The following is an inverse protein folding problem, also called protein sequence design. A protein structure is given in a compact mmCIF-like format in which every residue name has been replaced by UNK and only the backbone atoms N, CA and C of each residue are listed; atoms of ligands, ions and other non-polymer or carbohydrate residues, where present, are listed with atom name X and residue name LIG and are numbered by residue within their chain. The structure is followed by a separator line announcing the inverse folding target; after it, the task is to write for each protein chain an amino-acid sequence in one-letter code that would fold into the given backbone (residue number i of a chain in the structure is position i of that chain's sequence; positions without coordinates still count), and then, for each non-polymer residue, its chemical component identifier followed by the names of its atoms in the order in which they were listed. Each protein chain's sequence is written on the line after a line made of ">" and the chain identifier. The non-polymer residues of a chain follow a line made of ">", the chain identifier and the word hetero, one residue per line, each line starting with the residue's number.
data_IF_901988799369
#
_entry.id   IF_901988799369
#
_cell.length_a   1.000
_cell.length_b   1.000
_cell.length_c   1.000
_cell.angle_alpha   90.00
_cell.angle_beta   90.00
_cell.angle_gamma   90.00
#
_symmetry.space_group_name_H-M   'P 1'
#
loop_
_entity.id
_entity.type
_entity.pdbx_description
1 polymer ?
#
# COMPACT_ATOMS: atom_id res chain seq x y z
N UNK A 1 20.95 -13.74 6.94
CA UNK A 1 19.52 -13.80 6.77
C UNK A 1 18.69 -13.84 5.76
N UNK A 2 18.88 -14.77 5.09
CA UNK A 2 17.93 -14.34 3.46
C UNK A 2 16.86 -15.09 3.03
N UNK A 3 16.62 -16.47 4.25
CA UNK A 3 15.56 -16.89 3.77
C UNK A 3 14.08 -16.10 4.34
N UNK A 4 14.10 -15.13 5.36
CA UNK A 4 13.23 -13.99 5.72
C UNK A 4 12.58 -12.95 4.55
N UNK A 5 13.68 -12.87 4.14
CA UNK A 5 13.27 -11.42 2.84
C UNK A 5 12.40 -12.16 1.90
N UNK A 6 12.88 -13.49 0.90
CA UNK A 6 12.30 -13.75 0.27
C UNK A 6 10.75 -14.10 0.22
N UNK A 7 10.32 -14.53 1.94
CA UNK A 7 9.17 -14.80 2.47
C UNK A 7 8.42 -13.49 2.33
N UNK A 8 9.04 -12.66 2.55
CA UNK A 8 8.38 -11.40 2.84
C UNK A 8 7.68 -10.51 1.09
N UNK A 9 8.66 -11.13 0.35
CA UNK A 9 8.75 -10.51 -0.59
C UNK A 9 7.75 -11.07 -1.88
N UNK A 10 7.16 -12.47 -1.13
CA UNK A 10 6.38 -13.32 -2.23
C UNK A 10 5.10 -12.77 -1.62
N UNK A 11 4.71 -12.16 -0.38
CA UNK A 11 3.62 -12.02 0.13
C UNK A 11 3.31 -11.02 0.00
N UNK A 12 4.08 -9.88 -0.22
CA UNK A 12 4.08 -8.23 -0.75
C UNK A 12 3.38 -8.55 -2.46
N UNK A 13 4.10 -9.06 -3.44
CA UNK A 13 3.65 -9.45 -4.61
C UNK A 13 2.26 -10.44 -4.67
N UNK A 14 2.06 -11.40 -3.85
CA UNK A 14 0.50 -11.72 -3.81
C UNK A 14 -0.29 -10.43 -3.49
N UNK A 15 -0.28 -9.31 -2.71
CA UNK A 15 -1.11 -8.79 -2.41
C UNK A 15 -1.09 -7.92 -3.15
N UNK A 16 -0.29 -7.63 -4.07
CA UNK A 16 -0.21 -6.52 -4.99
C UNK A 16 -1.43 -6.69 -6.36
N UNK A 17 -0.81 -8.19 -6.27
CA UNK A 17 -1.71 -8.39 -7.27
C UNK A 17 -3.19 -8.47 -7.25
N UNK A 18 -3.72 -8.64 -5.77
CA UNK A 18 -4.85 -8.71 -5.63
C UNK A 18 -5.11 -6.97 -5.30
N UNK A 19 -4.89 -6.34 -4.63
CA UNK A 19 -4.55 -4.76 -4.61
C UNK A 19 -5.14 -4.49 -6.20
N UNK A 20 -4.28 -4.64 -7.03
CA UNK A 20 -4.82 -4.73 -9.36
C UNK A 20 -5.74 -5.35 -9.15
N UNK A 21 -6.39 -5.91 -8.58
CA UNK A 21 -8.28 -6.69 -9.18
C UNK A 21 -8.90 -5.59 -8.15
N UNK A 22 -8.71 -4.97 -7.39
CA UNK A 22 -9.38 -4.22 -6.68
C UNK A 22 -9.93 -4.33 -5.36
N UNK A 23 -9.04 -5.33 -4.86
CA UNK A 23 -9.18 -6.08 -3.22
C UNK A 23 -8.70 -4.62 -2.62
N UNK A 24 -9.65 -4.12 -1.26
CA UNK A 24 -9.36 -3.28 -0.22
C UNK A 24 -8.86 -4.06 0.98
N UNK A 25 -9.30 -5.08 0.83
CA UNK A 25 -8.02 -5.77 2.54
C UNK A 25 -6.54 -5.96 1.50
N UNK A 26 -6.53 -6.24 0.36
CA UNK A 26 -5.39 -6.30 0.18
C UNK A 26 -4.11 -4.75 0.33
N UNK A 27 -5.22 -4.05 -0.13
CA UNK A 27 -4.70 -2.51 0.30
C UNK A 27 -4.23 -2.38 1.65
N UNK A 28 -5.32 -2.81 2.45
CA UNK A 28 -4.86 -2.81 4.19
C UNK A 28 -3.86 -4.07 4.45
N UNK A 29 -3.70 -4.92 3.74
CA UNK A 29 -2.09 -5.44 4.74
C UNK A 29 -1.32 -5.08 4.08
N UNK A 30 -0.86 -4.75 2.83
CA UNK A 30 0.38 -4.16 2.33
C UNK A 30 0.26 -2.92 3.04
N UNK A 31 -0.50 -2.11 3.94
CA UNK A 31 -0.14 -0.90 4.74
C UNK A 31 0.60 -1.34 6.06
N UNK A 32 0.10 -2.48 6.56
CA UNK A 32 0.08 -3.22 7.00
C UNK A 32 1.66 -3.67 7.53
N UNK A 33 1.68 -4.63 6.62
CA UNK A 33 3.11 -5.05 5.89
C UNK A 33 4.12 -3.95 6.20
N UNK A 34 4.29 -2.88 5.31
CA UNK A 34 5.12 -1.75 5.31
C UNK A 34 5.45 -1.06 6.55
N UNK A 35 4.27 -1.09 7.36
CA UNK A 35 4.29 -0.53 8.96
C UNK A 35 4.97 -1.03 10.06
N UNK A 36 4.84 -2.49 9.82
CA UNK A 36 4.97 -3.34 11.15
C UNK A 36 6.64 -3.97 10.63
N UNK A 37 6.44 -4.31 9.50
CA UNK A 37 7.88 -4.68 8.92
C UNK A 37 7.61 -6.69 8.71
N UNK A 38 6.48 -7.04 8.86
CA UNK A 38 5.73 -8.10 8.56
C UNK A 38 5.87 -9.06 7.59
N UNK A 39 6.47 -10.64 8.13
CA UNK A 39 6.98 -11.02 7.51
C UNK A 39 8.57 -11.27 6.67
N UNK A 40 9.06 -10.19 7.48
CA UNK A 40 10.72 -9.78 7.67
C UNK A 40 10.56 -8.80 6.28
N UNK A 41 10.01 -7.61 5.80
CA UNK A 41 9.71 -6.60 5.35
C UNK A 41 10.25 -5.77 5.81
N UNK A 42 11.46 -3.99 5.02
CA UNK A 42 11.31 -3.50 5.50
C UNK A 42 10.22 -2.35 6.06
N UNK A 43 10.91 -1.41 7.32
CA UNK A 43 9.63 -0.69 7.90
C UNK A 43 9.58 0.68 6.97
N UNK A 44 8.76 1.11 6.09
CA UNK A 44 8.21 2.03 5.38
C UNK A 44 7.16 2.56 5.40
N UNK A 45 7.07 3.74 6.09
CA UNK A 45 6.17 5.04 6.42
C UNK A 45 5.15 5.29 5.19
N UNK A 46 6.14 5.83 3.99
CA UNK A 46 5.57 6.32 2.69
C UNK A 46 5.00 5.55 2.02
N UNK A 47 5.51 3.81 1.94
CA UNK A 47 4.68 2.81 0.92
C UNK A 47 3.64 2.45 2.21
N UNK A 48 3.78 2.53 3.31
CA UNK A 48 2.22 1.74 4.51
C UNK A 48 1.81 2.95 4.06
N UNK A 49 1.91 4.43 4.25
CA UNK A 49 1.03 5.84 4.20
C UNK A 49 -0.07 5.32 2.48
N UNK A 50 0.48 5.05 1.31
CA UNK A 50 0.43 4.99 0.34
C UNK A 50 -0.69 4.25 0.57
N UNK A 51 -0.62 3.26 0.63
CA UNK A 51 -1.41 1.59 0.77
C UNK A 51 -2.65 1.78 1.67
N UNK A 52 -2.59 2.37 2.83
CA UNK A 52 -3.96 2.77 3.74
C UNK A 52 -4.35 3.85 3.09
N UNK A 53 -3.48 4.90 2.22
CA UNK A 53 -4.71 5.99 1.78
C UNK A 53 -5.32 5.28 0.40
N UNK A 54 -5.14 4.24 -0.30
CA UNK A 54 -5.65 4.08 -1.23
C UNK A 54 -7.12 2.91 -0.71
N UNK A 55 -6.53 2.09 0.41
CA UNK A 55 -7.61 1.56 0.86
C UNK A 55 -8.69 2.37 1.52
N UNK A 56 -8.48 3.49 2.01
CA UNK A 56 -9.15 4.50 2.77
C UNK A 56 -10.06 4.99 1.81
N UNK A 57 -9.44 5.68 0.52
CA UNK A 57 -10.38 5.88 -0.69
C UNK A 57 -11.40 5.05 -1.12
N UNK A 58 -10.97 3.86 -1.05
CA UNK A 58 -12.24 2.85 -1.64
C UNK A 58 -13.32 3.09 -0.29
N UNK A 59 -12.95 3.48 0.97
CA UNK A 59 -14.10 2.95 1.77
C UNK A 59 -13.84 2.67 3.43
N UNK A 60 -12.77 1.96 3.28
CA UNK A 60 -11.96 0.98 4.73
C UNK A 60 -11.46 2.31 5.65
N UNK A 61 -12.48 2.28 6.67
CA UNK A 61 -12.11 2.88 7.39
C UNK A 61 -11.37 2.23 8.26
N UNK A 62 -10.70 1.60 9.01
CA UNK A 62 -9.53 1.14 9.51
C UNK A 62 -8.02 1.65 8.97
N UNK A 63 -8.12 1.59 7.75
CA UNK A 63 -6.86 2.65 6.66
C UNK A 63 -6.94 3.43 6.94
N UNK A 64 -8.13 4.77 7.19
CA UNK A 64 -8.21 6.10 7.68
C UNK A 64 -7.30 6.11 9.17
N UNK A 65 -7.70 5.34 9.74
CA UNK A 65 -7.23 5.57 11.27
C UNK A 65 -5.81 5.05 11.39
N UNK A 66 -5.21 3.72 10.36
CA UNK A 66 -3.77 3.60 10.39
C UNK A 66 -2.92 4.55 9.72
N UNK A 67 -3.98 5.13 8.79
CA UNK A 67 -2.61 6.25 7.81
C UNK A 67 -2.97 7.42 9.07
N UNK A 68 -3.85 7.83 10.16
CA UNK A 68 -3.57 9.07 10.58
C UNK A 68 -2.92 8.70 11.26
N UNK A 69 -2.53 7.83 12.18
CA UNK A 69 -1.94 6.76 13.28
C UNK A 69 -0.27 6.99 12.78
N UNK A 70 0.35 6.59 11.44
CA UNK A 70 1.81 6.96 11.51
C UNK A 70 2.04 8.20 10.47
N UNK A 71 0.91 8.58 10.37
CA UNK A 71 1.19 10.00 9.89
C UNK A 71 1.40 10.79 11.22
N UNK A 72 1.27 10.69 12.30
CA UNK A 72 1.91 11.49 13.30
C UNK A 72 3.85 11.49 13.00
N UNK A 73 4.06 10.31 13.24
CA UNK A 73 5.64 10.00 12.84
C UNK A 73 6.15 10.62 11.70
N UNK A 74 5.72 10.52 10.69
CA UNK A 74 6.36 11.26 9.30
C UNK A 74 6.34 12.80 9.31
N UNK A 75 7.27 13.08 8.18
CA UNK A 75 7.50 14.54 7.92
C UNK A 75 6.52 15.02 6.57
N UNK A 76 6.42 16.01 6.43
CA UNK A 76 5.66 16.82 5.50
C UNK A 76 5.73 16.16 4.13
N UNK A 77 6.90 16.01 3.95
CA UNK A 77 7.73 15.44 2.67
C UNK A 77 7.38 14.24 2.43
N UNK A 78 7.67 13.33 3.54
CA UNK A 78 7.24 11.79 3.23
C UNK A 78 5.31 11.70 3.34
N UNK A 79 5.04 12.55 4.12
CA UNK A 79 3.55 12.61 3.77
C UNK A 79 3.05 12.61 1.91
N UNK A 80 3.92 13.70 1.47
CA UNK A 80 3.69 14.62 0.32
C UNK A 80 4.07 13.34 -0.91
N UNK A 81 5.12 12.91 -0.47
CA UNK A 81 5.53 11.43 -1.45
C UNK A 81 4.54 10.24 -1.83
N UNK A 82 4.15 9.87 -0.19
CA UNK A 82 3.39 8.50 -0.29
C UNK A 82 2.03 9.27 -0.69
N UNK A 83 1.65 10.46 -0.91
CA UNK A 83 0.41 10.81 -1.35
C UNK A 83 0.41 11.07 -2.90
N UNK A 84 2.08 11.03 -3.45
CA UNK A 84 2.24 11.06 -4.99
C UNK A 84 2.26 9.78 -5.36
N UNK A 85 2.99 8.96 -4.74
CA UNK A 85 2.76 7.56 -4.69
C UNK A 85 1.20 6.60 -4.96
N UNK A 86 0.90 7.22 -4.14
CA UNK A 86 -0.80 6.64 -4.43
C UNK A 86 -1.07 7.14 -5.74
N UNK A 87 -1.54 8.34 -5.90
CA UNK A 87 -1.71 9.06 -7.04
C UNK A 87 -1.30 8.43 -8.39
N UNK A 88 -0.29 7.97 -8.42
CA UNK A 88 0.71 7.29 -9.31
C UNK A 88 -0.03 5.91 -9.57
N UNK A 89 0.00 5.33 -8.55
CA UNK A 89 -0.80 3.92 -8.35
C UNK A 89 -2.06 4.18 -8.97
N UNK A 90 -3.11 4.92 -8.69
CA UNK A 90 -4.58 4.96 -9.29
C UNK A 90 -3.96 5.01 -10.54
N UNK A 91 -3.64 6.00 -11.34
CA UNK A 91 -3.21 6.93 -12.88
C UNK A 91 -2.76 5.05 -13.60
N UNK A 92 -1.71 4.21 -12.79
CA UNK A 92 -1.71 3.39 -13.34
C UNK A 92 -2.39 2.41 -13.43
N UNK A 93 -3.27 1.40 -11.99
CA UNK A 93 -4.07 0.62 -12.23
C UNK A 93 -5.51 1.36 -12.86
N UNK A 94 -5.45 2.39 -13.21
CA UNK A 94 -6.73 3.14 -13.81
C UNK A 94 -7.01 2.93 -15.25
N UNK A 95 -5.21 2.84 -15.53
CA UNK A 95 -5.26 3.12 -17.58
C UNK A 95 -5.48 1.01 -17.69
N UNK A 96 -5.10 0.58 -16.80
CA UNK A 96 -5.33 -0.75 -16.89
C UNK A 96 -6.62 -1.43 -16.83
N UNK A 97 -7.50 -1.29 -16.35
CA UNK A 97 -8.87 -1.33 -16.36
C UNK A 97 -9.49 -0.28 -17.88
N UNK A 98 -9.20 0.40 -18.54
CA UNK A 98 -9.36 1.29 -19.53
C UNK A 98 -8.95 0.36 -21.07
N UNK A 99 -8.21 -0.52 -21.30
CA UNK A 99 -7.61 -1.27 -22.18
C UNK A 99 -8.30 -2.67 -22.56
N UNK A 100 -9.63 -2.93 -21.85
CA UNK A 100 -10.05 -4.36 -21.99
C UNK A 100 -11.84 -4.01 -22.65
N UNK A 101 -11.93 -3.24 -23.67
CA UNK A 101 -13.12 -3.18 -24.45
C UNK A 101 -12.68 -2.92 -25.88
N UNK A 102 -12.09 -4.15 -26.46
CA UNK A 102 -12.18 -3.75 -28.09
C UNK A 102 -12.45 -5.33 -28.61
#
# INVERSE_FOLDING_TARGET
>A
MAISQKNAQFMIEARLADAERGDIDALFELGVTYSTGRGGAEVDLVEAHKWFNLAALNGDTRSQHCRAEISVEMTAREISEAQRQARAWLAASGTMHQGRAA
#
